data_IF_284555075620
#
_entry.id   IF_284555075620
#
_cell.length_a   1.000
_cell.length_b   1.000
_cell.length_c   1.000
_cell.angle_alpha   90.00
_cell.angle_beta   90.00
_cell.angle_gamma   90.00
#
_symmetry.space_group_name_H-M   'P 1'
#
loop_
_entity.id
_entity.type
_entity.pdbx_description
1 polymer ?
#
# COMPACT_ATOMS: atom_id res chain seq x y z
N UNK A 1 -11.46 -38.31 10.03
CA UNK A 1 -10.42 -37.44 8.48
C UNK A 1 -10.31 -36.29 9.27
N UNK A 2 -8.78 -36.15 8.96
CA UNK A 2 -8.42 -34.92 9.15
C UNK A 2 -8.64 -33.86 9.18
N UNK A 3 -9.41 -32.77 9.22
CA UNK A 3 -9.55 -31.19 8.87
C UNK A 3 -8.16 -30.54 8.75
N UNK A 4 -7.53 -30.28 7.32
CA UNK A 4 -6.68 -30.07 7.26
C UNK A 4 -7.01 -28.55 8.12
N UNK A 5 -6.24 -27.71 8.43
CA UNK A 5 -7.00 -26.05 8.77
C UNK A 5 -6.88 -25.56 7.46
N UNK A 6 -8.08 -24.86 7.14
CA UNK A 6 -7.88 -24.01 5.75
C UNK A 6 -6.95 -23.20 5.62
N UNK A 7 -5.82 -23.56 4.79
CA UNK A 7 -5.11 -23.05 3.86
C UNK A 7 -5.63 -21.51 3.19
N UNK A 8 -5.31 -20.80 3.68
CA UNK A 8 -5.86 -19.04 3.68
C UNK A 8 -5.94 -19.18 1.95
N UNK A 9 -6.97 -19.26 1.64
CA UNK A 9 -7.64 -19.33 -0.11
C UNK A 9 -6.49 -18.19 -0.84
N UNK A 10 -6.01 -18.68 -1.92
CA UNK A 10 -5.14 -17.78 -2.96
C UNK A 10 -6.23 -17.05 -3.74
N UNK A 11 -5.77 -15.63 -3.81
CA UNK A 11 -6.90 -14.57 -4.10
C UNK A 11 -6.13 -14.10 -5.49
N UNK A 12 -6.33 -15.31 -6.98
CA UNK A 12 -5.57 -14.02 -7.80
C UNK A 12 -5.54 -13.19 -8.18
N UNK A 13 -7.00 -12.90 -8.27
CA UNK A 13 -6.87 -10.99 -8.36
C UNK A 13 -6.61 -10.24 -7.77
N UNK A 14 -6.21 -10.74 -6.44
CA UNK A 14 -6.06 -9.83 -4.98
C UNK A 14 -4.22 -9.68 -6.35
N UNK A 15 -3.78 -11.01 -6.09
CA UNK A 15 -2.32 -10.53 -6.83
C UNK A 15 -2.04 -9.92 -7.82
N UNK A 16 -3.08 -10.24 -8.94
CA UNK A 16 -3.05 -9.14 -10.02
C UNK A 16 -2.74 -8.02 -9.79
N UNK A 17 -3.65 -7.51 -9.26
CA UNK A 17 -4.06 -6.48 -8.43
C UNK A 17 -2.35 -5.80 -8.01
N UNK A 18 -2.55 -6.32 -7.23
CA UNK A 18 -0.86 -5.56 -6.27
C UNK A 18 0.37 -5.60 -7.60
N UNK A 19 0.40 -6.66 -8.10
CA UNK A 19 1.73 -6.78 -8.83
C UNK A 19 1.49 -5.44 -10.01
N UNK A 20 0.46 -5.42 -10.66
CA UNK A 20 0.29 -4.03 -11.07
C UNK A 20 0.02 -2.89 -10.73
N UNK A 21 -0.23 -3.00 -9.87
CA UNK A 21 -0.41 -1.40 -8.54
C UNK A 21 1.42 -1.60 -8.26
N UNK A 22 2.07 -2.21 -8.05
CA UNK A 22 3.34 -2.44 -7.79
C UNK A 22 4.28 -1.77 -8.65
N UNK A 23 4.12 -2.61 -9.98
CA UNK A 23 5.01 -2.01 -10.97
C UNK A 23 4.64 -0.47 -11.39
N UNK A 24 3.28 0.19 -11.55
CA UNK A 24 3.40 1.33 -11.30
C UNK A 24 3.73 2.30 -10.47
N UNK A 25 3.94 2.09 -9.50
CA UNK A 25 4.23 2.70 -8.45
C UNK A 25 6.02 2.70 -8.73
N UNK A 26 6.64 1.70 -8.67
CA UNK A 26 8.14 1.46 -9.16
C UNK A 26 8.46 2.50 -10.23
N UNK A 27 7.49 2.23 -11.55
CA UNK A 27 7.95 3.13 -12.92
C UNK A 27 7.63 4.54 -12.30
N UNK A 28 6.56 5.12 -11.38
CA UNK A 28 6.22 6.64 -10.63
C UNK A 28 7.54 6.78 -9.75
N UNK A 29 8.52 6.09 -9.18
CA UNK A 29 9.63 6.96 -8.63
C UNK A 29 10.80 6.30 -9.05
N UNK A 30 10.96 5.51 -10.36
CA UNK A 30 11.95 5.71 -11.01
C UNK A 30 12.77 6.75 -12.30
N UNK A 31 10.82 7.32 -12.40
CA UNK A 31 11.05 8.72 -13.15
C UNK A 31 10.28 10.23 -12.25
N UNK A 32 10.58 9.55 -11.27
CA UNK A 32 10.18 11.00 -10.18
C UNK A 32 12.14 11.54 -9.72
N UNK A 33 12.84 10.61 -9.57
CA UNK A 33 14.31 10.90 -9.33
C UNK A 33 15.04 10.84 -10.56
N UNK A 34 16.00 11.93 -10.24
CA UNK A 34 17.68 11.54 -10.43
C UNK A 34 18.06 11.69 -12.25
N UNK A 35 19.32 11.68 -12.64
CA UNK A 35 19.76 12.46 -14.29
C UNK A 35 18.70 11.16 -14.95
N UNK A 36 18.40 10.14 -14.79
CA UNK A 36 17.68 9.24 -16.47
C UNK A 36 16.72 9.23 -16.16
N UNK A 37 16.02 10.28 -15.67
CA UNK A 37 14.32 10.43 -15.57
C UNK A 37 14.73 12.02 -16.63
N UNK A 38 15.17 12.63 -16.16
CA UNK A 38 15.52 14.28 -16.68
C UNK A 38 15.30 13.99 -18.76
N UNK A 39 16.57 12.73 -18.99
CA UNK A 39 16.82 12.24 -19.94
C UNK A 39 15.23 11.84 -20.99
N UNK A 40 14.51 10.61 -19.40
CA UNK A 40 13.32 10.61 -20.14
C UNK A 40 12.58 11.49 -20.65
N UNK A 41 12.16 12.27 -19.62
CA UNK A 41 11.20 13.59 -19.62
C UNK A 41 11.69 14.49 -21.24
N UNK A 42 12.86 14.27 -21.32
CA UNK A 42 12.86 15.24 -23.04
C UNK A 42 12.65 13.93 -23.62
N UNK A 43 13.14 13.11 -23.93
CA UNK A 43 12.58 11.60 -25.14
C UNK A 43 11.28 11.09 -25.20
N UNK A 44 10.45 11.49 -23.99
CA UNK A 44 9.47 10.48 -24.01
C UNK A 44 8.15 11.46 -23.31
N UNK A 45 7.88 13.22 -23.36
CA UNK A 45 7.68 13.95 -22.39
C UNK A 45 5.82 13.58 -21.88
N UNK A 46 5.01 12.77 -22.59
CA UNK A 46 3.76 12.14 -22.50
C UNK A 46 3.91 10.96 -21.57
N UNK A 47 4.71 10.26 -21.50
CA UNK A 47 4.77 8.92 -20.84
C UNK A 47 5.38 9.30 -19.69
N UNK A 48 6.09 10.19 -19.55
CA UNK A 48 6.61 10.50 -18.28
C UNK A 48 6.08 11.05 -17.21
N UNK A 49 5.07 12.54 -18.05
CA UNK A 49 4.24 12.68 -17.49
C UNK A 49 3.02 11.82 -16.79
N UNK A 50 2.38 11.03 -17.40
CA UNK A 50 1.49 10.37 -17.15
C UNK A 50 2.12 9.39 -15.50
N UNK A 51 3.21 9.03 -15.93
CA UNK A 51 3.80 8.11 -14.68
C UNK A 51 4.30 8.72 -13.61
N UNK A 52 4.26 9.79 -14.11
CA UNK A 52 4.78 10.91 -12.45
C UNK A 52 3.69 11.66 -12.00
N UNK A 53 2.35 11.87 -12.91
CA UNK A 53 1.18 12.45 -12.22
C UNK A 53 -0.03 11.22 -12.09
N UNK A 54 0.09 10.40 -12.76
CA UNK A 54 -1.18 9.26 -12.56
C UNK A 54 -0.63 7.57 -12.23
N UNK A 55 0.36 7.53 -12.18
CA UNK A 55 0.72 6.17 -12.19
C UNK A 55 1.23 5.87 -10.38
N UNK A 56 1.15 7.09 -9.59
CA UNK A 56 1.13 7.51 -7.84
C UNK A 56 -0.03 7.25 -7.44
N UNK A 57 -1.54 6.87 -8.37
CA UNK A 57 -3.14 6.76 -8.26
C UNK A 57 -3.13 5.01 -7.99
N UNK A 58 -2.11 4.66 -8.12
CA UNK A 58 -1.92 2.80 -8.02
C UNK A 58 -1.66 2.35 -6.36
N UNK A 59 -1.48 3.60 -5.61
CA UNK A 59 -1.35 3.53 -4.34
C UNK A 59 -2.98 3.15 -3.24
N UNK A 60 -4.12 3.81 -4.13
CA UNK A 60 -4.84 3.29 -3.75
C UNK A 60 -5.31 1.97 -3.78
N UNK A 61 -5.51 0.95 -4.34
CA UNK A 61 -5.47 -0.23 -4.70
C UNK A 61 -5.26 -1.19 -3.47
N UNK A 62 -3.92 -0.47 -2.75
CA UNK A 62 -3.24 -1.12 -1.30
C UNK A 62 -4.08 -0.90 -0.58
N UNK A 63 -4.71 0.14 -0.35
CA UNK A 63 -5.66 0.62 0.70
C UNK A 63 -7.10 -0.21 0.88
N UNK A 64 -7.70 -0.29 -0.43
CA UNK A 64 -8.92 -0.54 -0.67
C UNK A 64 -8.56 -2.13 -0.47
N UNK A 65 -7.80 -2.89 -1.06
CA UNK A 65 -7.64 -4.56 -0.91
C UNK A 65 -6.70 -4.67 0.85
N UNK A 66 -6.69 -3.44 1.44
CA UNK A 66 -6.36 -4.24 3.14
C UNK A 66 -7.11 -3.54 3.54
N UNK A 67 -8.48 -2.86 3.44
CA UNK A 67 -9.63 -2.58 4.25
C UNK A 67 -10.42 -3.80 3.75
N UNK A 68 -10.63 -4.55 2.31
CA UNK A 68 -11.34 -5.59 2.23
C UNK A 68 -10.36 -6.68 3.05
N UNK A 69 -9.30 -6.83 3.01
CA UNK A 69 -8.75 -8.20 3.99
C UNK A 69 -9.19 -7.88 5.17
N UNK A 70 -8.91 -6.56 6.10
CA UNK A 70 -8.73 -6.54 7.41
C UNK A 70 -10.55 -6.61 7.80
N UNK A 71 -11.57 -5.95 7.18
CA UNK A 71 -12.78 -6.58 7.26
C UNK A 71 -12.77 -8.27 7.08
N UNK A 72 -12.47 -8.93 6.18
CA UNK A 72 -12.47 -10.47 6.34
C UNK A 72 -11.72 -10.94 7.64
N UNK A 73 -10.46 -10.35 7.86
CA UNK A 73 -10.18 -11.22 8.60
C UNK A 73 -10.65 -10.58 10.22
N UNK A 74 -11.03 -9.55 10.49
CA UNK A 74 -11.14 -8.47 11.64
C UNK A 74 -12.90 -9.12 12.37
N UNK A 75 -13.87 -8.88 11.14
CA UNK A 75 -15.05 -8.88 11.43
C UNK A 75 -15.98 -9.48 9.99
N UNK A 76 -15.71 -10.66 9.52
CA UNK A 76 -16.80 -11.18 8.65
C UNK A 76 -18.15 -10.94 8.69
N UNK A 77 -18.33 -11.15 9.83
CA UNK A 77 -19.99 -10.88 10.47
C UNK A 77 -20.03 -9.37 10.93
N UNK A 78 -19.44 -8.25 10.82
CA UNK A 78 -19.50 -7.20 11.61
C UNK A 78 -19.01 -6.92 13.18
N UNK A 79 -18.35 -8.31 13.42
CA UNK A 79 -18.27 -8.44 14.86
C UNK A 79 -16.70 -8.89 14.50
N UNK A 80 -15.99 -7.61 15.48
CA UNK A 80 -14.98 -8.06 16.15
C UNK A 80 -14.65 -9.54 16.42
N UNK A 81 -14.08 -10.35 15.83
CA UNK A 81 -13.46 -11.57 16.09
C UNK A 81 -12.24 -11.82 17.68
N UNK A 82 -11.55 -10.67 17.71
CA UNK A 82 -10.54 -11.24 18.42
C UNK A 82 -11.16 -9.98 20.12
N UNK A 83 -10.54 -10.69 20.87
CA UNK A 83 -10.82 -9.73 22.41
C UNK A 83 -10.48 -8.41 22.44
N UNK A 84 -9.16 -8.36 22.33
CA UNK A 84 -8.49 -7.09 22.56
C UNK A 84 -7.80 -6.50 21.30
N UNK A 85 -7.98 -4.98 21.17
CA UNK A 85 -6.94 -4.22 19.75
C UNK A 85 -5.68 -4.84 20.27
N UNK A 86 -5.06 -4.42 21.53
CA UNK A 86 -3.53 -4.58 21.78
C UNK A 86 -2.99 -5.56 20.79
N UNK A 87 -3.65 -7.09 21.04
CA UNK A 87 -2.72 -8.04 19.84
C UNK A 87 -2.37 -7.92 18.59
N UNK A 88 -3.63 -7.73 17.96
CA UNK A 88 -3.84 -7.89 17.03
C UNK A 88 -2.81 -6.13 15.77
N UNK A 89 -2.73 -4.91 16.68
CA UNK A 89 -2.29 -3.76 16.29
C UNK A 89 -0.92 -4.21 16.46
N UNK A 90 -0.23 -4.60 17.55
CA UNK A 90 1.20 -5.10 17.73
C UNK A 90 1.65 -6.25 16.84
N UNK A 91 1.13 -7.39 16.63
CA UNK A 91 1.24 -7.88 15.27
C UNK A 91 1.30 -7.30 13.85
N UNK A 92 0.38 -6.61 13.63
CA UNK A 92 0.40 -5.68 12.45
C UNK A 92 1.98 -4.58 12.40
N UNK A 93 2.07 -4.26 13.04
CA UNK A 93 3.25 -2.96 14.05
C UNK A 93 4.22 -4.15 13.17
N UNK A 94 4.63 -5.24 13.83
CA UNK A 94 5.81 -5.68 13.62
C UNK A 94 6.19 -6.54 11.98
N UNK A 95 5.23 -7.09 11.55
CA UNK A 95 4.59 -7.15 10.38
C UNK A 95 5.09 -6.10 9.51
N UNK A 96 4.88 -5.07 9.71
CA UNK A 96 5.12 -3.67 8.66
C UNK A 96 6.42 -3.33 9.11
N UNK A 97 7.00 -2.80 10.29
CA UNK A 97 7.77 -1.73 10.86
C UNK A 97 9.13 -2.52 10.46
N UNK A 98 9.07 -4.22 10.77
CA UNK A 98 10.55 -4.95 10.70
C UNK A 98 10.94 -4.58 9.31
N UNK A 99 10.45 -5.37 8.13
CA UNK A 99 11.02 -4.84 6.66
C UNK A 99 10.71 -4.12 6.05
N UNK A 100 10.15 -2.73 6.63
CA UNK A 100 10.11 -1.39 6.62
C UNK A 100 11.81 -1.00 6.99
N UNK A 101 11.51 -0.98 8.21
CA UNK A 101 12.94 -0.21 8.92
C UNK A 101 14.29 -1.37 8.07
N UNK A 102 14.51 -2.51 7.81
CA UNK A 102 14.95 -3.14 7.00
C UNK A 102 15.37 -2.18 5.47
N UNK A 103 14.46 -2.23 5.04
CA UNK A 103 14.92 -1.25 3.79
C UNK A 103 14.94 -0.04 4.00
N UNK A 104 14.89 0.76 5.50
CA UNK A 104 15.58 2.34 5.33
C UNK A 104 16.60 2.17 5.66
N UNK A 105 17.20 0.94 6.98
CA UNK A 105 18.71 1.03 6.53
C UNK A 105 19.47 0.79 5.15
N UNK A 106 19.34 -0.02 4.20
CA UNK A 106 19.38 -0.89 3.61
C UNK A 106 19.47 0.89 2.30
N UNK A 107 18.63 1.63 2.32
CA UNK A 107 18.43 2.72 1.79
C UNK A 107 19.65 4.24 2.22
N UNK A 108 19.38 3.59 3.44
CA UNK A 108 20.85 4.90 4.26
C UNK A 108 22.49 4.59 3.78
N UNK A 109 22.70 3.32 3.60
CA UNK A 109 23.96 2.51 2.75
C UNK A 109 24.24 2.71 1.26
N UNK A 110 22.74 2.38 0.44
CA UNK A 110 23.00 2.74 -0.59
C UNK A 110 23.25 4.47 -0.84
N UNK A 111 22.24 5.04 -0.27
CA UNK A 111 22.79 6.35 0.05
C UNK A 111 23.87 7.14 0.08
N UNK A 112 24.46 6.60 1.08
CA UNK A 112 26.00 7.06 1.05
C UNK A 112 27.05 6.47 0.03
N UNK A 113 26.95 5.42 -0.78
CA UNK A 113 27.82 4.86 -1.65
C UNK A 113 27.45 6.03 -2.78
N UNK A 114 25.98 6.39 -3.39
CA UNK A 114 25.15 7.14 -4.50
C UNK A 114 26.16 8.25 -3.94
N UNK A 115 25.98 9.16 -2.90
CA UNK A 115 26.44 10.32 -2.62
C UNK A 115 28.08 11.07 -2.72
N UNK A 116 28.94 9.69 -2.50
CA UNK A 116 30.19 9.77 -3.16
C UNK A 116 30.40 9.81 -4.69
N UNK A 117 29.63 9.32 -5.26
CA UNK A 117 29.95 9.71 -6.84
C UNK A 117 28.75 10.94 -7.57
N UNK A 118 27.54 11.24 -7.08
CA UNK A 118 26.96 11.96 -7.51
C UNK A 118 26.03 13.30 -6.31
N UNK A 119 26.35 14.42 -6.35
CA UNK A 119 25.52 15.33 -5.85
C UNK A 119 24.07 15.78 -6.62
N UNK A 120 23.29 15.08 -6.28
CA UNK A 120 21.93 15.11 -6.59
C UNK A 120 20.65 15.45 -5.08
N UNK A 121 19.99 16.33 -5.36
CA UNK A 121 19.11 16.91 -4.08
C UNK A 121 18.15 15.79 -3.74
N UNK A 122 18.16 15.05 -4.88
CA UNK A 122 16.83 13.47 -4.50
C UNK A 122 17.49 12.31 -3.49
N UNK A 123 19.02 12.44 -2.89
CA UNK A 123 19.69 11.50 -2.43
C UNK A 123 19.32 11.78 -0.84
N UNK A 124 18.53 10.64 -0.31
CA UNK A 124 18.77 11.36 1.45
C UNK A 124 19.81 11.72 1.89
N UNK A 125 20.04 12.64 3.33
CA UNK A 125 20.97 13.04 3.83
C UNK A 125 21.37 12.00 4.42
N UNK A 126 22.80 12.15 5.40
CA UNK A 126 23.06 11.35 6.82
C UNK A 126 22.01 11.26 7.92
N UNK A 127 21.69 10.45 8.01
CA UNK A 127 20.17 10.35 8.53
C UNK A 127 21.12 10.16 10.76
N UNK A 128 20.46 11.11 11.08
CA UNK A 128 20.24 11.00 12.73
C UNK A 128 20.07 9.96 13.51
N UNK A 129 20.64 9.73 14.65
CA UNK A 129 19.74 8.41 15.59
C UNK A 129 18.15 8.31 15.98
N UNK A 130 17.79 9.53 16.10
CA UNK A 130 16.41 10.16 15.90
C UNK A 130 15.54 10.27 14.95
N UNK A 131 15.96 10.13 13.60
CA UNK A 131 15.36 10.48 12.26
C UNK A 131 15.32 8.38 12.24
N UNK A 132 16.34 7.48 12.40
CA UNK A 132 16.04 6.28 12.39
C UNK A 132 15.10 6.14 13.27
N UNK A 133 15.02 5.88 14.76
CA UNK A 133 13.98 5.60 15.45
C UNK A 133 12.50 6.09 15.42
N UNK A 134 12.38 7.10 15.17
CA UNK A 134 11.41 7.87 14.27
C UNK A 134 10.77 6.79 12.57
N UNK A 135 11.69 6.86 12.40
CA UNK A 135 11.48 5.89 11.08
C UNK A 135 11.25 4.31 11.55
N UNK A 136 12.27 3.73 12.43
CA UNK A 136 11.24 2.47 12.76
C UNK A 136 10.20 2.28 13.82
N UNK A 137 9.87 3.29 14.18
CA UNK A 137 8.29 3.56 15.49
C UNK A 137 7.14 4.06 13.83
N UNK A 138 7.65 4.19 12.50
CA UNK A 138 6.06 4.76 11.74
C UNK A 138 5.52 6.01 12.09
N UNK A 139 6.54 7.10 12.44
CA UNK A 139 6.44 8.39 12.80
C UNK A 139 6.63 9.55 12.78
N UNK A 140 7.82 9.32 11.20
CA UNK A 140 8.31 10.02 10.62
C UNK A 140 7.82 11.58 10.09
N UNK A 141 5.96 10.82 9.51
CA UNK A 141 5.58 11.98 8.80
C UNK A 141 4.64 13.31 9.39
N UNK A 142 4.48 12.37 11.20
CA UNK A 142 3.58 12.97 12.29
C UNK A 142 4.83 13.98 12.76
N UNK A 143 5.83 13.83 12.78
CA UNK A 143 7.32 14.36 13.12
C UNK A 143 7.85 15.23 12.48
N UNK A 144 7.46 15.53 11.15
CA UNK A 144 8.14 16.40 10.11
C UNK A 144 9.54 16.10 9.62
N UNK A 145 9.74 14.71 9.71
CA UNK A 145 11.38 14.03 9.59
C UNK A 145 11.08 13.76 7.80
N UNK A 146 12.02 14.06 6.98
CA UNK A 146 11.76 13.82 5.81
C UNK A 146 12.31 11.80 5.35
N UNK A 147 11.61 11.69 5.00
CA UNK A 147 11.78 10.07 4.67
C UNK A 147 12.92 9.24 3.92
N UNK A 148 13.28 8.72 4.48
CA UNK A 148 14.56 8.03 3.97
C UNK A 148 14.53 6.87 2.87
N UNK A 149 12.92 6.70 2.53
CA UNK A 149 12.86 5.74 1.46
C UNK A 149 10.94 6.11 0.96
N UNK A 150 11.14 6.30 -0.64
CA UNK A 150 9.67 6.13 -1.09
C UNK A 150 8.50 5.36 -0.41
N UNK A 151 9.14 4.32 0.22
CA UNK A 151 8.16 3.61 0.62
C UNK A 151 7.35 3.57 1.70
N UNK A 152 7.86 4.34 2.87
CA UNK A 152 8.31 4.54 4.51
C UNK A 152 6.60 5.29 5.07
N UNK A 153 6.29 6.30 4.01
CA UNK A 153 4.99 7.14 4.13
C UNK A 153 3.81 5.77 4.32
N UNK A 154 3.52 4.91 3.15
CA UNK A 154 2.31 4.66 2.69
C UNK A 154 2.42 3.01 3.94
N UNK A 155 3.58 2.67 4.50
CA UNK A 155 3.41 1.73 5.21
C UNK A 155 3.45 2.56 6.81
N UNK A 156 3.09 3.84 7.13
CA UNK A 156 3.12 4.20 8.10
C UNK A 156 1.29 4.36 8.61
N UNK A 157 0.92 4.61 6.82
CA UNK A 157 -0.56 4.67 6.90
C UNK A 157 -1.34 3.79 6.50
N UNK A 158 -0.48 2.50 5.89
CA UNK A 158 -1.50 1.35 6.58
C UNK A 158 -1.39 0.82 7.90
N UNK A 159 -0.51 0.60 8.48
CA UNK A 159 -0.40 0.76 10.15
C UNK A 159 -1.45 1.37 10.35
N UNK A 160 -1.82 2.38 10.69
CA UNK A 160 -2.04 3.68 11.13
C UNK A 160 -3.80 3.28 10.88
N UNK A 161 -4.53 2.85 9.71
CA UNK A 161 -5.29 2.22 9.15
C UNK A 161 -6.23 1.21 9.53
N UNK A 162 -4.78 0.36 9.99
CA UNK A 162 -5.34 -0.91 10.84
C UNK A 162 -5.66 -0.65 12.01
N UNK A 163 -5.37 -0.05 12.28
CA UNK A 163 -5.03 0.17 14.00
C UNK A 163 -6.23 0.81 14.03
N UNK A 164 -7.03 2.09 13.73
CA UNK A 164 -8.12 2.96 13.30
C UNK A 164 -9.29 1.83 13.35
N UNK A 165 -9.22 1.58 12.18
CA UNK A 165 -10.40 0.01 12.26
C UNK A 165 -10.52 -1.41 13.17
N UNK A 166 -8.98 -1.60 13.66
CA UNK A 166 -9.28 -2.28 14.98
C UNK A 166 -10.26 -2.13 16.23
N UNK A 167 -10.07 -0.47 16.24
CA UNK A 167 -10.20 0.45 17.35
C UNK A 167 -11.65 0.96 17.19
N UNK A 168 -11.86 0.98 16.13
CA UNK A 168 -13.78 1.20 15.84
C UNK A 168 -14.40 0.03 16.18
N UNK A 169 -13.98 -1.18 15.22
CA UNK A 169 -14.97 -2.37 15.56
C UNK A 169 -14.70 -3.24 17.39
N UNK A 170 -13.71 -2.35 17.68
CA UNK A 170 -13.40 -3.05 19.24
C UNK A 170 -14.33 -1.81 20.46
N UNK A 171 -14.25 -0.75 19.76
CA UNK A 171 -15.34 0.23 20.43
C UNK A 171 -16.96 0.18 20.33
N UNK A 172 -17.54 -0.59 19.09
CA UNK A 172 -18.68 -0.99 18.96
C UNK A 172 -18.88 -2.16 19.69
N UNK A 173 -18.19 -2.95 20.40
CA UNK A 173 -18.77 -3.39 21.75
C UNK A 173 -19.03 -3.00 23.26
N UNK A 174 -19.22 -1.90 23.10
CA UNK A 174 -19.76 -1.08 24.07
C UNK A 174 -21.31 -1.22 23.89
N UNK A 175 -21.95 -1.29 22.75
CA UNK A 175 -23.15 -1.50 22.34
C UNK A 175 -23.24 -2.94 22.78
N UNK A 176 -25.08 -3.23 22.92
CA UNK A 176 -25.48 -4.13 23.90
C UNK A 176 -25.17 -5.58 22.56
N UNK A 177 -25.63 -6.80 23.23
CA UNK A 177 -24.70 -7.92 22.06
C UNK A 177 -25.71 -7.68 21.07
N UNK A 178 -26.92 -7.62 21.00
CA UNK A 178 -27.85 -7.55 19.53
C UNK A 178 -27.54 -6.48 18.82
N UNK A 179 -27.06 -5.21 19.06
CA UNK A 179 -26.71 -4.41 18.22
C UNK A 179 -25.13 -4.09 17.38
N UNK A 180 -24.13 -4.93 18.40
CA UNK A 180 -23.12 -4.57 17.85
C UNK A 180 -22.44 -4.57 16.62
N UNK A 181 -23.35 -5.45 15.39
CA UNK A 181 -23.13 -5.64 14.03
C UNK A 181 -23.46 -4.42 14.02
N UNK A 182 -24.45 -3.57 13.90
CA UNK A 182 -25.05 -2.25 13.48
C UNK A 182 -24.12 -0.97 14.17
N UNK A 183 -24.05 -1.31 15.30
CA UNK A 183 -23.12 -0.21 15.72
C UNK A 183 -21.39 -0.33 15.29
N UNK A 184 -20.52 -1.47 14.74
CA UNK A 184 -19.83 -1.62 14.35
C UNK A 184 -20.02 -1.01 12.94
N UNK A 185 -20.80 -1.07 11.83
CA UNK A 185 -21.17 -0.56 10.09
C UNK A 185 -21.56 0.99 10.48
N UNK A 186 -21.94 1.24 11.62
CA UNK A 186 -22.42 3.06 11.64
C UNK A 186 -20.84 3.48 12.03
N UNK A 187 -20.68 2.92 13.08
CA UNK A 187 -18.76 3.64 13.27
C UNK A 187 -18.02 3.45 11.73
N UNK A 188 -17.68 2.57 11.59
CA UNK A 188 -16.91 2.58 10.20
C UNK A 188 -17.44 3.31 9.37
N UNK A 189 -18.86 3.56 9.06
CA UNK A 189 -19.64 4.06 7.96
C UNK A 189 -19.40 5.83 8.36
N UNK A 190 -19.78 6.41 9.91
CA UNK A 190 -19.31 7.18 9.83
C UNK A 190 -17.86 8.07 9.76
N UNK A 191 -17.03 7.26 10.09
CA UNK A 191 -15.81 7.92 10.28
C UNK A 191 -15.47 7.74 8.99
N UNK A 192 -15.79 6.64 7.92
CA UNK A 192 -15.78 6.47 6.08
C UNK A 192 -16.59 8.50 5.85
N UNK A 193 -17.75 8.72 6.02
CA UNK A 193 -18.46 9.67 5.63
C UNK A 193 -17.52 10.97 6.28
N UNK A 194 -17.13 10.79 7.05
CA UNK A 194 -16.08 12.45 7.68
C UNK A 194 -14.56 12.28 7.23
N UNK A 195 -14.34 11.01 6.95
CA UNK A 195 -13.24 11.16 5.75
C UNK A 195 -13.40 11.84 4.80
N UNK A 196 -14.30 10.84 3.78
CA UNK A 196 -14.66 11.60 2.49
C UNK A 196 -15.05 12.84 2.55
N UNK A 197 -15.77 13.45 3.02
CA UNK A 197 -17.02 14.65 2.90
C UNK A 197 -15.99 15.95 3.77
N UNK A 198 -15.16 15.52 4.54
CA UNK A 198 -14.61 16.72 5.13
C UNK A 198 -13.28 16.51 5.36
N UNK A 199 -12.59 15.40 5.66
CA UNK A 199 -11.05 15.10 6.30
C UNK A 199 -9.85 15.08 4.84
N UNK A 200 -10.85 14.37 4.02
CA UNK A 200 -9.80 13.84 3.09
C UNK A 200 -9.79 15.32 1.40
N UNK A 201 -10.15 16.33 1.82
CA UNK A 201 -10.67 17.42 1.02
C UNK A 201 -9.62 18.37 1.40
N UNK A 202 -8.66 18.51 2.79
CA UNK A 202 -7.61 19.35 3.14
C UNK A 202 -6.40 18.22 2.99
N UNK A 203 -5.14 18.61 1.56
CA UNK A 203 -4.28 18.14 1.24
C UNK A 203 -3.17 17.90 2.50
N UNK A 204 -3.17 18.90 3.50
CA UNK A 204 -2.35 18.76 4.45
C UNK A 204 -2.53 17.39 5.48
N UNK A 205 -3.46 16.61 5.40
CA UNK A 205 -3.48 15.74 6.16
C UNK A 205 -3.66 14.58 5.52
N UNK A 206 -2.90 14.29 4.63
CA UNK A 206 -2.20 13.83 3.64
C UNK A 206 -0.44 12.55 4.58
N UNK A 207 -0.86 12.66 5.95
CA UNK A 207 0.08 12.15 6.38
C UNK A 207 -0.88 11.22 7.46
N UNK A 208 -1.78 11.34 8.11
CA UNK A 208 -2.55 10.58 8.73
C UNK A 208 -3.53 9.79 8.31
N UNK A 209 -3.99 8.81 9.34
CA UNK A 209 -5.11 7.94 8.67
C UNK A 209 -6.55 8.07 8.48
N UNK A 210 -7.03 8.96 9.13
CA UNK A 210 -8.01 9.87 9.07
C UNK A 210 -8.38 10.27 7.43
N UNK A 211 -7.40 10.72 7.19
CA UNK A 211 -7.35 11.15 5.72
C UNK A 211 -7.97 10.04 4.34
N UNK A 212 -7.53 8.85 4.37
CA UNK A 212 -7.44 7.80 3.98
C UNK A 212 -8.41 6.50 4.15
N UNK A 213 -9.09 6.73 5.63
CA UNK A 213 -10.40 5.99 6.15
C UNK A 213 -11.28 5.80 5.07
N UNK A 214 -11.83 6.69 4.21
CA UNK A 214 -12.90 6.77 3.64
C UNK A 214 -12.76 5.43 2.14
N UNK A 215 -11.62 5.68 1.74
CA UNK A 215 -10.89 4.87 0.61
C UNK A 215 -10.90 3.15 0.87
N UNK A 216 -9.98 3.06 2.24
CA UNK A 216 -10.02 2.23 2.83
C UNK A 216 -10.84 1.52 3.47
N UNK A 217 -12.15 2.19 4.29
CA UNK A 217 -13.33 1.73 4.38
C UNK A 217 -14.55 1.21 3.07
N UNK A 218 -14.02 1.76 1.82
CA UNK A 218 -14.79 0.92 0.61
C UNK A 218 -14.32 -0.30 0.52
N UNK A 219 -13.04 -0.43 0.82
CA UNK A 219 -12.87 -2.18 0.50
C UNK A 219 -13.13 -2.89 1.82
N UNK A 220 -13.29 -2.57 2.61
CA UNK A 220 -14.19 -3.29 3.86
C UNK A 220 -15.65 -3.30 3.27
N UNK A 221 -16.56 -2.11 3.10
CA UNK A 221 -18.10 -1.87 2.47
C UNK A 221 -17.92 -2.84 1.14
N UNK A 222 -17.08 -3.14 0.45
CA UNK A 222 -16.94 -4.19 -0.81
C UNK A 222 -17.02 -5.47 -0.40
N UNK A 223 -16.29 -5.96 0.59
CA UNK A 223 -16.13 -7.13 1.24
C UNK A 223 -17.72 -7.49 2.09
N UNK A 224 -17.91 -6.66 2.29
CA UNK A 224 -19.57 -6.61 3.41
C UNK A 224 -20.35 -6.99 2.61
N UNK A 225 -20.56 -5.98 1.75
CA UNK A 225 -21.60 -5.93 0.70
C UNK A 225 -21.73 -7.34 -0.40
N UNK A 226 -20.70 -7.88 -0.79
CA UNK A 226 -20.49 -9.19 -2.11
C UNK A 226 -19.93 -10.38 -1.09
N UNK A 227 -21.29 -10.46 -0.31
CA UNK A 227 -21.69 -12.87 0.12
C UNK A 227 -21.71 -12.81 -1.47
N UNK A 228 -20.54 -14.10 -1.56
CA UNK A 228 -20.37 -14.95 -2.69
C UNK A 228 -22.29 -15.45 -2.71
N UNK A 229 -22.78 -15.37 -4.04
CA UNK A 229 -23.58 -15.75 -5.12
C UNK A 229 -25.27 -14.81 -4.39
N UNK A 230 -24.61 -13.30 -3.99
CA UNK A 230 -25.50 -12.22 -3.34
C UNK A 230 -25.36 -11.91 -4.88
N UNK A 231 -26.26 -10.86 -5.40
CA UNK A 231 -26.31 -9.83 -6.70
C UNK A 231 -25.81 -8.82 -6.28
N UNK A 232 -25.08 -8.15 -7.35
CA UNK A 232 -24.17 -7.04 -7.38
C UNK A 232 -24.68 -5.92 -6.22
N UNK A 233 -26.56 -5.90 -6.91
CA UNK A 233 -26.74 -4.45 -6.15
C UNK A 233 -26.46 -3.78 -5.00
N UNK A 234 -26.32 -4.68 -4.07
CA UNK A 234 -25.91 -4.05 -2.52
C UNK A 234 -24.43 -3.18 -2.31
N UNK A 235 -23.45 -2.91 -3.77
CA UNK A 235 -22.39 -2.30 -4.17
C UNK A 235 -23.65 -0.94 -4.25
N UNK A 236 -24.32 -0.70 -4.77
CA UNK A 236 -25.16 0.45 -5.41
C UNK A 236 -24.86 1.52 -3.51
N UNK A 237 -25.48 1.28 -2.48
CA UNK A 237 -25.11 2.38 -1.44
C UNK A 237 -23.26 2.82 -1.62
N UNK A 238 -22.44 1.96 -1.94
CA UNK A 238 -21.02 2.30 -1.61
C UNK A 238 -21.06 3.35 -3.14
N UNK A 239 -21.53 2.74 -3.91
CA UNK A 239 -21.32 3.53 -5.01
C UNK A 239 -21.77 5.07 -5.13
N UNK A 240 -23.17 5.33 -4.81
CA UNK A 240 -23.71 6.54 -4.47
C UNK A 240 -23.07 7.32 -2.74
N UNK A 241 -22.24 6.66 -2.44
CA UNK A 241 -21.81 7.41 -1.37
C UNK A 241 -20.52 8.16 -1.87
N UNK A 242 -19.93 7.23 -2.73
CA UNK A 242 -18.68 7.57 -3.54
C UNK A 242 -19.34 8.91 -4.43
N UNK A 243 -20.25 8.41 -5.41
CA UNK A 243 -20.60 9.76 -6.76
C UNK A 243 -20.85 11.09 -5.70
N UNK A 244 -21.35 10.95 -4.51
CA UNK A 244 -21.94 11.89 -4.02
C UNK A 244 -20.61 12.61 -3.83
N UNK A 245 -19.61 12.24 -2.81
CA UNK A 245 -18.12 12.67 -2.21
C UNK A 245 -17.53 13.33 -3.47
N UNK A 246 -17.32 12.60 -4.65
CA UNK A 246 -16.77 13.38 -6.13
C UNK A 246 -17.68 14.82 -7.01
N UNK A 247 -19.60 14.62 -6.13
CA UNK A 247 -19.45 15.76 -6.89
C UNK A 247 -19.49 16.70 -5.87
N UNK A 248 -19.61 16.64 -4.92
CA UNK A 248 -19.10 17.74 -3.98
C UNK A 248 -17.54 18.36 -3.93
N UNK A 249 -16.42 17.57 -4.24
CA UNK A 249 -15.48 17.47 -4.55
C UNK A 249 -14.63 16.38 -5.35
N UNK A 250 -14.44 17.02 -6.66
CA UNK A 250 -13.43 15.53 -7.41
C UNK A 250 -12.17 15.22 -7.00
N UNK A 251 -12.22 13.88 -6.96
CA UNK A 251 -10.64 13.45 -6.32
C UNK A 251 -10.67 12.12 -6.95
N UNK A 252 -9.46 12.35 -7.79
CA UNK A 252 -8.59 11.07 -8.28
C UNK A 252 -8.68 10.00 -7.77
N UNK A 253 -8.33 10.13 -6.53
CA UNK A 253 -7.72 9.06 -5.46
C UNK A 253 -9.06 8.61 -5.02
N UNK A 254 -10.25 9.56 -4.92
CA UNK A 254 -11.29 8.60 -4.45
C UNK A 254 -11.81 7.66 -5.44
N UNK A 255 -11.98 8.12 -6.47
CA UNK A 255 -12.50 7.89 -7.96
C UNK A 255 -11.58 6.34 -8.22
N UNK A 256 -10.26 6.42 -8.36
CA UNK A 256 -9.46 5.16 -8.38
C UNK A 256 -9.92 4.03 -7.52
N UNK A 257 -9.61 4.79 -6.11
CA UNK A 257 -10.53 3.36 -4.62
C UNK A 257 -11.59 3.01 -5.14
N UNK A 258 -12.62 3.74 -5.83
CA UNK A 258 -13.79 3.32 -5.53
C UNK A 258 -14.37 2.09 -6.81
N UNK A 259 -13.56 2.42 -8.24
CA UNK A 259 -13.49 1.84 -8.94
C UNK A 259 -12.81 0.07 -8.84
N UNK A 260 -11.42 0.40 -7.97
CA UNK A 260 -11.06 -1.30 -7.91
C UNK A 260 -12.18 -1.84 -6.52
N UNK A 261 -12.47 -0.69 -5.74
CA UNK A 261 -13.37 -1.65 -4.48
C UNK A 261 -14.95 -2.15 -5.19
N UNK A 262 -15.27 -1.49 -6.18
CA UNK A 262 -16.56 -2.09 -6.88
C UNK A 262 -16.34 -3.18 -7.74
N UNK A 263 -15.18 -3.36 -8.85
CA UNK A 263 -14.68 -4.85 -9.23
C UNK A 263 -14.27 -5.41 -8.57
N UNK A 264 -13.36 -5.67 -7.32
CA UNK A 264 -13.17 -6.40 -6.43
C UNK A 264 -14.34 -7.06 -5.68
N UNK A 265 -15.63 -6.14 -5.28
CA UNK A 265 -17.04 -6.33 -5.01
C UNK A 265 -17.68 -7.59 -6.17
N UNK A 266 -17.80 -6.91 -7.14
CA UNK A 266 -18.21 -7.86 -8.32
C UNK A 266 -17.59 -8.91 -8.50
N UNK A 267 -16.32 -8.91 -8.57
CA UNK A 267 -15.63 -10.76 -8.78
C UNK A 267 -15.85 -11.35 -7.91
N UNK A 268 -15.85 -10.49 -6.12
CA UNK A 268 -16.50 -11.43 -5.07
C UNK A 268 -17.79 -12.08 -5.37
N UNK A 269 -18.39 -11.45 -5.60
CA UNK A 269 -20.12 -12.09 -6.14
C UNK A 269 -20.44 -12.97 -6.86
N UNK A 270 -19.28 -12.97 -7.74
CA UNK A 270 -19.08 -14.02 -9.00
C UNK A 270 -18.55 -15.31 -8.97
N UNK A 271 -17.17 -15.30 -7.96
CA UNK A 271 -16.49 -15.77 -7.28
C UNK A 271 -15.60 -15.99 -8.02
N UNK A 272 -15.12 -14.82 -9.16
CA UNK A 272 -13.74 -14.54 -9.92
C UNK A 272 -12.70 -14.41 -9.26
N UNK A 273 -12.76 -14.12 -7.87
CA UNK A 273 -11.78 -13.60 -7.14
C UNK A 273 -10.78 -14.74 -6.55
N UNK A 274 -11.25 -15.80 -6.68
CA UNK A 274 -10.09 -17.84 -6.64
C UNK A 274 -10.07 -17.85 -7.90
N UNK A 275 -10.46 -17.37 -8.76
CA UNK A 275 -10.60 -17.89 -10.18
C UNK A 275 -9.46 -17.61 -11.56
N UNK A 276 -9.54 -16.41 -11.52
CA UNK A 276 -8.91 -15.30 -11.72
C UNK A 276 -8.41 -13.98 -11.63
N UNK A 277 -7.23 -13.73 -12.46
CA UNK A 277 -6.84 -14.29 -13.53
C UNK A 277 -5.81 -15.31 -12.86
N UNK A 278 -5.63 -16.91 -13.37
CA UNK A 278 -4.60 -17.51 -13.06
C UNK A 278 -3.20 -17.73 -13.38
N UNK A 279 -2.59 -16.39 -13.77
CA UNK A 279 -1.23 -16.16 -14.56
C UNK A 279 -0.39 -16.03 -13.00
N UNK A 280 0.70 -17.07 -13.83
CA UNK A 280 1.82 -17.32 -12.26
C UNK A 280 2.69 -15.90 -12.05
N UNK A 281 2.91 -15.55 -13.30
CA UNK A 281 3.89 -13.87 -13.60
C UNK A 281 3.00 -13.36 -12.31
N UNK A 282 1.99 -13.11 -12.95
CA UNK A 282 0.96 -11.77 -11.39
C UNK A 282 0.98 -12.43 -10.19
N UNK A 283 0.97 -13.89 -10.38
CA UNK A 283 0.93 -14.66 -8.94
C UNK A 283 2.15 -14.24 -8.21
N UNK A 284 3.49 -14.00 -8.67
CA UNK A 284 4.51 -14.20 -8.43
C UNK A 284 4.88 -12.70 -7.93
N UNK A 285 4.90 -11.59 -8.85
CA UNK A 285 4.81 -10.16 -8.60
C UNK A 285 3.99 -9.49 -7.05
N UNK A 286 2.61 -10.37 -7.15
CA UNK A 286 1.74 -9.89 -5.97
C UNK A 286 2.52 -10.34 -5.03
N UNK A 287 2.73 -11.46 -5.07
CA UNK A 287 3.63 -12.46 -3.64
C UNK A 287 4.84 -11.14 -3.39
N UNK A 288 5.46 -10.72 -4.07
CA UNK A 288 6.57 -10.08 -3.40
C UNK A 288 6.01 -8.16 -3.90
N UNK A 289 5.32 -8.20 -3.91
CA UNK A 289 4.84 -6.62 -4.11
C UNK A 289 5.49 -5.63 -3.14
N UNK A 290 5.22 -6.14 -1.35
CA UNK A 290 5.56 -5.71 -0.56
C UNK A 290 6.89 -5.36 -0.60
N UNK A 291 7.90 -6.19 -0.96
CA UNK A 291 9.15 -6.21 -0.60
C UNK A 291 9.87 -5.29 -2.06
N UNK A 292 9.08 -5.53 -3.43
CA UNK A 292 9.48 -4.88 -4.19
C UNK A 292 8.82 -3.13 -3.86
N UNK A 293 8.06 -2.79 -3.59
CA UNK A 293 7.35 -1.55 -2.73
C UNK A 293 8.68 -1.16 -2.15
N UNK A 294 9.13 -1.79 -1.13
CA UNK A 294 10.08 -1.12 -0.17
C UNK A 294 11.44 -1.05 -0.61
N UNK A 295 11.92 -2.03 -1.46
CA UNK A 295 13.31 -2.16 -2.02
C UNK A 295 14.02 -1.08 -3.01
N UNK A 296 12.51 -0.59 -4.03
CA UNK A 296 13.02 -0.20 -4.95
C UNK A 296 13.64 1.02 -5.22
N UNK A 297 13.50 1.87 -4.40
CA UNK A 297 14.30 3.21 -4.29
C UNK A 297 15.73 3.74 -4.11
N UNK A 298 16.07 2.17 -2.98
CA UNK A 298 18.09 1.98 -2.83
C UNK A 298 18.26 1.72 -4.09
N UNK A 299 17.87 1.21 -4.76
CA UNK A 299 17.94 -0.40 -6.13
C UNK A 299 18.32 1.25 -7.05
N UNK A 300 16.89 2.33 -7.34
CA UNK A 300 16.89 3.16 -8.43
C UNK A 300 18.11 3.91 -7.99
N UNK A 301 18.33 4.41 -6.74
CA UNK A 301 19.97 5.44 -6.93
C UNK A 301 21.37 4.71 -6.69
N UNK A 302 21.10 3.64 -6.74
CA UNK A 302 22.56 2.85 -7.15
C UNK A 302 22.79 2.88 -8.50
N UNK A 303 21.57 2.21 -9.08
CA UNK A 303 21.33 2.48 -10.84
C UNK A 303 21.74 4.13 -11.83
N UNK A 304 21.01 4.55 -11.22
CA UNK A 304 21.27 6.06 -11.44
C UNK A 304 22.91 6.85 -11.01
N UNK A 305 23.20 6.77 -10.34
CA UNK A 305 24.57 6.41 -9.52
C UNK A 305 25.68 6.26 -10.52
N UNK A 306 25.21 4.38 -10.80
CA UNK A 306 26.49 3.89 -12.12
C UNK A 306 26.37 4.57 -13.51
N UNK A 307 25.25 4.81 -13.77
CA UNK A 307 24.91 4.96 -15.08
C UNK A 307 25.49 6.73 -15.31
N UNK A 308 25.16 7.41 -14.31
CA UNK A 308 25.58 8.74 -14.03
C UNK A 308 27.14 8.53 -14.42
N UNK A 309 27.81 7.85 -13.52
CA UNK A 309 29.50 7.90 -13.76
C UNK A 309 29.85 7.52 -14.37
N UNK A 310 29.08 6.24 -15.35
CA UNK A 310 29.90 5.49 -16.39
C UNK A 310 29.67 6.15 -18.03
N UNK A 311 28.47 6.86 -17.53
CA UNK A 311 28.06 7.24 -19.37
C UNK A 311 27.52 8.56 -19.15
N UNK A 312 27.27 9.51 -18.10
CA UNK A 312 27.14 10.52 -18.02
C UNK A 312 25.39 10.88 -18.15
N UNK A 313 25.05 11.80 -18.97
CA UNK A 313 23.82 12.34 -19.44
C UNK A 313 23.19 11.74 -21.00
N UNK A 314 23.75 10.35 -21.41
CA UNK A 314 23.79 9.65 -22.69
C UNK A 314 22.13 9.05 -22.93
N UNK A 315 21.31 9.65 -23.88
CA UNK A 315 20.52 8.95 -24.36
C UNK A 315 20.15 7.53 -23.75
N UNK A 316 20.66 6.77 -24.35
CA UNK A 316 20.69 5.63 -24.88
C UNK A 316 20.85 4.29 -23.39
N UNK A 317 21.68 4.95 -22.89
CA UNK A 317 22.39 4.40 -21.21
C UNK A 317 21.31 4.52 -20.57
N UNK A 318 20.93 6.40 -20.40
CA UNK A 318 19.39 6.39 -19.44
C UNK A 318 18.31 5.66 -19.04
N UNK A 319 17.67 5.82 -20.54
CA UNK A 319 16.61 4.05 -20.71
C UNK A 319 17.16 3.20 -20.79
N UNK A 320 18.31 2.50 -21.10
CA UNK A 320 18.45 1.37 -21.11
C UNK A 320 18.89 1.21 -19.26
N UNK A 321 19.64 1.95 -18.43
CA UNK A 321 19.44 2.34 -17.20
C UNK A 321 18.00 2.07 -16.74
N UNK A 322 17.13 2.53 -16.98
CA UNK A 322 15.74 2.73 -16.18
C UNK A 322 14.99 1.34 -16.19
N UNK A 323 14.91 0.28 -17.44
CA UNK A 323 14.53 -0.86 -17.56
C UNK A 323 15.73 -1.82 -16.64
N UNK A 324 16.79 -1.62 -16.62
CA UNK A 324 17.50 -2.19 -15.37
C UNK A 324 17.50 -1.81 -14.45
N UNK A 325 16.99 -1.00 -13.64
CA UNK A 325 16.40 -0.07 -12.14
C UNK A 325 15.14 -1.29 -11.91
N UNK A 326 14.01 -1.21 -12.77
CA UNK A 326 12.86 -2.01 -12.88
C UNK A 326 13.08 -3.35 -12.82
N UNK A 327 14.21 -3.85 -13.60
CA UNK A 327 13.98 -5.23 -13.52
C UNK A 327 15.21 -5.58 -12.34
N UNK A 328 16.30 -5.03 -11.74
CA UNK A 328 16.72 -4.96 -10.49
C UNK A 328 16.27 -4.87 -9.10
N UNK A 329 14.80 -4.04 -9.19
CA UNK A 329 13.45 -3.66 -8.55
C UNK A 329 13.19 -4.94 -8.09
N UNK A 330 12.94 -5.71 -9.39
CA UNK A 330 12.01 -6.83 -8.77
C UNK A 330 12.69 -8.08 -8.47
N UNK A 331 13.96 -7.90 -8.60
CA UNK A 331 14.93 -9.29 -8.62
C UNK A 331 15.13 -9.07 -6.79
N UNK A 332 15.91 -7.33 -6.23
CA UNK A 332 15.93 -7.42 -5.03
C UNK A 332 14.42 -7.67 -4.37
N UNK A 333 13.67 -6.99 -4.68
CA UNK A 333 12.41 -7.52 -3.90
C UNK A 333 11.82 -8.91 -4.06
N UNK A 334 12.51 -9.72 -4.96
CA UNK A 334 12.22 -10.97 -4.57
C UNK A 334 13.14 -11.78 -3.60
N UNK A 335 14.32 -11.22 -3.47
CA UNK A 335 15.20 -11.73 -2.61
C UNK A 335 15.45 -11.22 -1.07
N UNK A 336 14.61 -9.30 -1.08
CA UNK A 336 14.31 -9.06 0.04
C UNK A 336 12.98 -9.97 0.64
N UNK A 337 11.81 -10.54 -0.12
CA UNK A 337 10.59 -10.90 0.23
C UNK A 337 11.24 -12.73 0.92
N UNK A 338 12.44 -13.34 0.47
CA UNK A 338 12.76 -14.68 0.58
C UNK A 338 13.47 -14.52 2.37
N UNK A 339 14.47 -13.74 2.25
CA UNK A 339 15.26 -13.40 3.59
C UNK A 339 14.70 -12.60 4.71
N UNK A 340 14.06 -11.63 4.40
CA UNK A 340 13.46 -10.32 5.35
C UNK A 340 12.04 -10.48 5.64
N UNK A 341 10.98 -9.97 4.82
CA UNK A 341 10.00 -10.31 4.23
C UNK A 341 9.37 -11.24 5.00
N UNK A 342 9.29 -12.74 4.26
CA UNK A 342 9.16 -14.04 4.72
C UNK A 342 9.63 -14.20 6.22
N UNK A 343 10.63 -14.68 6.69
CA UNK A 343 11.08 -14.39 8.12
C UNK A 343 10.01 -13.91 9.19
N UNK A 344 10.14 -12.26 8.65
CA UNK A 344 8.99 -11.48 9.94
C UNK A 344 7.90 -12.09 10.16
N UNK A 345 7.18 -11.95 8.90
CA UNK A 345 6.13 -12.28 8.52
C UNK A 345 5.74 -13.92 10.37
N UNK A 346 6.85 -14.82 10.05
CA UNK A 346 6.85 -15.87 10.63
C UNK A 346 6.79 -15.56 12.19
N UNK A 347 7.92 -14.48 12.60
CA UNK A 347 8.05 -14.30 13.78
C UNK A 347 7.22 -13.18 14.29
N UNK A 348 5.97 -12.68 13.37
CA UNK A 348 4.76 -12.58 14.03
C UNK A 348 3.61 -13.41 14.57
N UNK A 349 3.42 -14.69 13.63
CA UNK A 349 2.74 -15.64 14.01
C UNK A 349 3.48 -16.11 15.34
N UNK A 350 4.42 -16.21 15.49
CA UNK A 350 4.53 -17.59 16.85
C UNK A 350 4.62 -16.18 17.80
N UNK A 351 4.54 -15.41 18.69
CA UNK A 351 3.87 -14.60 19.74
C UNK A 351 2.37 -15.05 20.35
N UNK A 352 2.37 -16.05 19.96
CA UNK A 352 0.84 -16.35 21.01
C UNK A 352 0.80 -17.49 22.07
#
# INVERSE_FOLDING_TARGET
MATHPASSARMPLFDAIKAVASQLIVLHHLISYGPMSEVAQRLFPRVVEWLYHDARLAVQAFFVLAGFLAARALAPGFVLRVQSPRLPILKRFRRLALPCFAAVLISVACAAVARSVMNDPSLPAVPTVLQLAVHALLLQDLLGYEALSAGVWYVAIDFQLFAMMVLLLWLARAAPRRHRPAAAVALVAVSAALSLFVINRDPSLDIVAPYFFGVYALGAAAFWASTPGRAPFWLMPVALVVLLALAVDFRERVAVAAVIALCVGVARSTDLTGRWPDIRVLAFLGRISFSVFLIHYPVAMLVNAAVHVSFGANPESSIAGLFVAWALSIAAGAVFHRWIEAPALRVGERGT
#
